data_IF_883510646371
#
_entry.id   IF_883510646371
#
_cell.length_a   1.000
_cell.length_b   1.000
_cell.length_c   1.000
_cell.angle_alpha   90.00
_cell.angle_beta   90.00
_cell.angle_gamma   90.00
#
_symmetry.space_group_name_H-M   'P 1'
#
loop_
_entity.id
_entity.type
_entity.pdbx_description
1 polymer ?
#
# COMPACT_ATOMS: atom_id res chain seq x y z
N UNK A 1 10.30 -19.00 -3.08
CA UNK A 1 9.27 -18.49 -1.61
C UNK A 1 9.39 -18.80 -0.82
N UNK A 2 9.96 -20.41 -0.60
CA UNK A 2 9.85 -21.35 0.91
C UNK A 2 10.61 -20.47 2.32
N UNK A 3 12.07 -19.58 1.33
CA UNK A 3 12.92 -19.17 2.45
C UNK A 3 12.48 -18.11 3.13
N UNK A 4 10.98 -17.28 2.24
CA UNK A 4 10.66 -16.16 2.79
C UNK A 4 9.11 -16.78 3.67
N UNK A 5 8.82 -17.79 3.08
CA UNK A 5 7.72 -17.84 4.49
C UNK A 5 8.06 -18.80 5.58
N UNK A 6 9.15 -18.84 5.43
CA UNK A 6 10.22 -19.50 6.39
C UNK A 6 11.04 -18.70 7.60
N UNK A 7 11.27 -17.54 6.92
CA UNK A 7 11.62 -16.32 7.73
C UNK A 7 10.52 -15.90 8.66
N UNK A 8 9.29 -15.52 7.96
CA UNK A 8 7.98 -15.04 8.71
C UNK A 8 7.34 -16.27 9.86
N UNK A 9 7.41 -17.49 9.39
CA UNK A 9 6.99 -18.26 10.30
C UNK A 9 8.09 -18.14 11.75
N UNK A 10 9.36 -17.98 11.39
CA UNK A 10 10.21 -17.81 12.56
C UNK A 10 10.04 -16.74 13.06
N UNK A 11 10.07 -15.55 12.89
CA UNK A 11 9.45 -14.09 13.22
C UNK A 11 8.44 -14.16 13.83
N UNK A 12 7.16 -14.79 13.78
CA UNK A 12 5.99 -15.10 14.25
C UNK A 12 5.76 -16.25 15.32
N UNK A 13 7.17 -17.38 15.69
CA UNK A 13 7.29 -17.91 16.61
C UNK A 13 8.37 -17.41 17.86
N UNK A 14 8.90 -16.62 17.08
CA UNK A 14 9.94 -15.27 17.95
C UNK A 14 9.08 -14.28 19.04
N UNK A 15 7.80 -13.70 18.08
CA UNK A 15 6.74 -13.21 18.90
C UNK A 15 5.92 -13.82 19.53
N UNK A 16 6.13 -15.26 20.09
CA UNK A 16 5.32 -16.22 21.04
C UNK A 16 4.03 -16.39 20.07
N UNK A 17 4.16 -16.23 19.21
CA UNK A 17 2.72 -17.08 18.49
C UNK A 17 2.82 -18.55 18.00
N UNK A 18 2.05 -18.94 18.63
CA UNK A 18 1.90 -20.20 18.50
C UNK A 18 2.15 -20.50 17.01
N UNK A 19 2.07 -22.07 16.46
CA UNK A 19 2.19 -22.40 14.96
C UNK A 19 1.26 -22.95 14.79
N UNK A 20 0.15 -23.23 15.45
CA UNK A 20 -1.19 -23.30 14.59
C UNK A 20 -1.73 -22.07 14.21
N UNK A 21 -1.40 -21.20 15.15
CA UNK A 21 -2.19 -19.56 14.48
C UNK A 21 -1.06 -18.90 13.55
N UNK A 22 -0.19 -19.18 13.41
CA UNK A 22 0.79 -18.24 12.55
C UNK A 22 0.25 -18.57 10.91
N UNK A 23 0.28 -17.49 10.43
CA UNK A 23 0.10 -17.51 9.15
C UNK A 23 0.81 -17.76 7.99
N UNK A 24 2.34 -18.38 8.41
CA UNK A 24 3.36 -18.95 7.20
C UNK A 24 3.41 -20.27 8.16
N UNK A 25 3.32 -21.11 6.86
CA UNK A 25 3.54 -22.47 7.82
C UNK A 25 4.64 -22.84 7.19
N UNK A 26 4.56 -24.44 6.87
CA UNK A 26 6.12 -25.33 6.49
C UNK A 26 6.36 -25.09 5.09
N UNK A 27 5.34 -24.60 4.50
CA UNK A 27 5.53 -24.60 2.89
C UNK A 27 4.82 -23.62 2.16
N UNK A 28 5.02 -22.66 1.20
CA UNK A 28 4.77 -21.80 0.02
C UNK A 28 3.10 -21.89 0.47
N UNK A 29 2.43 -23.32 -0.50
CA UNK A 29 1.32 -23.84 -0.81
C UNK A 29 0.36 -23.63 0.01
N UNK A 30 0.64 -23.83 1.52
CA UNK A 30 0.03 -23.80 2.14
C UNK A 30 -0.26 -22.65 2.97
N UNK A 31 0.37 -21.87 3.10
CA UNK A 31 0.55 -20.75 3.52
C UNK A 31 -0.39 -19.68 2.27
N UNK A 32 -0.04 -19.91 1.00
CA UNK A 32 -0.77 -19.34 0.13
C UNK A 32 -2.27 -19.41 0.14
N UNK A 33 -2.51 -21.08 0.38
CA UNK A 33 -4.07 -20.99 0.72
C UNK A 33 -5.02 -20.10 2.65
N UNK A 34 -3.42 -20.30 3.18
CA UNK A 34 -4.55 -19.20 4.11
C UNK A 34 -4.07 -17.83 3.81
N UNK A 35 -3.32 -17.60 3.30
CA UNK A 35 -3.26 -16.20 2.98
C UNK A 35 -4.57 -15.54 2.00
N UNK A 36 -4.91 -16.43 1.10
CA UNK A 36 -5.86 -16.01 0.64
C UNK A 36 -7.13 -16.24 0.94
N UNK A 37 -7.45 -17.41 2.29
CA UNK A 37 -8.30 -16.83 3.12
C UNK A 37 -8.65 -15.63 3.58
N UNK A 38 -7.38 -15.66 4.36
CA UNK A 38 -7.26 -14.17 5.33
C UNK A 38 -7.40 -12.97 4.17
N UNK A 39 -7.19 -12.91 3.18
CA UNK A 39 -7.41 -11.68 2.10
C UNK A 39 -9.43 -11.66 1.83
N UNK A 40 -10.08 -12.62 1.83
CA UNK A 40 -11.10 -12.65 1.40
C UNK A 40 -12.03 -12.71 2.41
N UNK A 41 -11.70 -13.54 3.73
CA UNK A 41 -12.87 -13.51 4.26
C UNK A 41 -12.61 -12.32 5.95
N UNK A 42 -11.62 -11.89 5.80
CA UNK A 42 -11.18 -10.87 6.93
C UNK A 42 -10.94 -9.37 6.29
N UNK A 43 -9.89 -9.35 5.76
CA UNK A 43 -9.38 -8.08 4.51
C UNK A 43 -10.48 -7.52 4.07
N UNK A 44 -11.08 -8.42 2.98
CA UNK A 44 -12.21 -7.42 2.04
C UNK A 44 -13.64 -7.22 2.61
N UNK A 45 -14.01 -7.69 4.09
CA UNK A 45 -14.84 -7.34 4.89
C UNK A 45 -14.61 -5.99 5.41
N UNK A 46 -13.69 -6.54 5.83
CA UNK A 46 -13.29 -5.09 6.96
C UNK A 46 -12.97 -4.01 5.83
N UNK A 47 -12.72 -3.69 4.94
CA UNK A 47 -12.18 -2.99 3.79
C UNK A 47 -13.52 -2.15 3.46
N UNK A 48 -14.32 -3.14 2.93
CA UNK A 48 -15.96 -2.79 3.08
C UNK A 48 -16.70 -2.30 3.77
N UNK A 49 -16.88 -2.75 4.98
CA UNK A 49 -16.89 -1.87 6.14
C UNK A 49 -16.18 -1.13 6.89
N UNK A 50 -15.69 -0.25 6.50
CA UNK A 50 -14.39 0.68 7.20
C UNK A 50 -14.83 1.66 8.42
N UNK A 51 -14.49 1.52 9.79
CA UNK A 51 -14.52 2.16 11.20
C UNK A 51 -13.97 3.77 10.42
N UNK A 52 -14.58 4.65 11.69
CA UNK A 52 -14.14 5.87 11.55
C UNK A 52 -12.71 5.68 12.18
N UNK A 53 -12.30 4.49 12.96
CA UNK A 53 -10.85 4.90 13.50
C UNK A 53 -9.57 4.55 12.45
N UNK A 54 -10.34 3.44 11.28
CA UNK A 54 -9.54 3.16 10.45
C UNK A 54 -9.28 4.33 9.36
N UNK A 55 -10.20 4.97 9.45
CA UNK A 55 -10.00 6.18 8.50
C UNK A 55 -9.08 7.16 9.19
N UNK A 56 -9.08 7.35 10.55
CA UNK A 56 -8.51 8.48 10.75
C UNK A 56 -7.13 7.94 11.24
N UNK A 57 -6.75 6.71 11.44
CA UNK A 57 -5.74 6.18 11.24
C UNK A 57 -4.69 6.15 10.10
N UNK A 58 -5.69 5.64 8.78
CA UNK A 58 -4.95 5.62 7.70
C UNK A 58 -4.39 7.20 7.33
N UNK A 59 -5.26 8.32 7.28
CA UNK A 59 -4.91 9.85 7.18
C UNK A 59 -3.57 10.01 7.69
N UNK A 60 -3.83 9.66 8.77
CA UNK A 60 -2.51 10.11 9.73
C UNK A 60 -0.68 9.42 9.32
N UNK A 61 -1.54 7.86 8.83
CA UNK A 61 -0.36 7.38 8.09
C UNK A 61 0.23 8.08 6.94
N UNK A 62 -0.99 8.32 5.76
CA UNK A 62 -0.49 9.21 4.95
C UNK A 62 0.21 10.26 4.88
N UNK A 63 -0.64 11.09 5.47
CA UNK A 63 -0.20 12.46 5.68
C UNK A 63 1.12 12.31 6.05
N UNK A 64 1.44 11.75 7.20
CA UNK A 64 2.95 11.47 8.22
C UNK A 64 3.90 10.89 6.65
N UNK A 65 3.55 10.10 5.65
CA UNK A 65 4.81 9.53 4.71
C UNK A 65 4.61 10.52 4.04
N UNK A 66 3.49 11.67 3.52
CA UNK A 66 4.00 12.69 2.43
C UNK A 66 5.07 13.56 2.20
N UNK A 67 5.79 13.58 3.50
CA UNK A 67 6.87 14.27 3.60
C UNK A 67 8.34 13.02 2.97
N UNK A 68 7.81 12.01 2.98
CA UNK A 68 8.94 11.17 2.13
C UNK A 68 9.00 11.11 0.77
N UNK A 69 7.32 10.92 0.41
CA UNK A 69 6.63 10.96 -0.94
C UNK A 69 5.44 12.13 -1.06
N UNK A 70 5.82 12.66 -1.95
CA UNK A 70 4.64 13.93 -2.23
C UNK A 70 3.24 13.28 -3.50
N UNK A 71 3.64 11.58 -3.88
CA UNK A 71 3.00 10.77 -4.71
C UNK A 71 1.56 10.35 -3.83
N UNK A 72 1.76 10.11 -2.48
CA UNK A 72 0.94 9.83 -1.48
C UNK A 72 -0.06 10.99 -1.26
N UNK A 73 -1.09 9.99 -1.43
CA UNK A 73 -2.72 11.20 -0.79
C UNK A 73 -3.66 9.77 -0.63
N UNK A 74 -4.51 9.88 0.82
CA UNK A 74 -5.62 9.35 1.03
C UNK A 74 -6.14 8.29 0.52
N UNK A 75 -7.16 9.33 -0.47
CA UNK A 75 -7.84 8.35 -1.02
C UNK A 75 -7.57 7.93 -2.32
N UNK A 76 -6.53 8.26 -3.13
CA UNK A 76 -5.89 7.49 -3.99
C UNK A 76 -5.37 6.14 -3.02
N UNK A 77 -4.54 6.27 -2.21
CA UNK A 77 -4.07 4.95 -1.85
C UNK A 77 -5.22 3.90 -1.06
N UNK A 78 -5.91 4.36 -0.59
CA UNK A 78 -7.27 3.66 -0.39
C UNK A 78 -7.67 3.35 -1.72
N UNK A 79 -7.73 3.84 -2.25
CA UNK A 79 -8.14 3.06 -3.57
C UNK A 79 -7.67 1.94 -4.38
N UNK A 80 -6.50 2.33 -4.35
CA UNK A 80 -4.82 1.20 -4.16
C UNK A 80 -5.04 0.10 -3.35
N UNK A 81 -5.07 0.62 -2.14
CA UNK A 81 -5.38 -0.67 -1.02
C UNK A 81 -6.42 -1.50 -1.38
N UNK A 82 -8.12 -1.14 -2.05
CA UNK A 82 -9.26 -1.68 -2.67
C UNK A 82 -8.83 -2.72 -3.87
N UNK A 83 -8.12 -1.85 -4.72
CA UNK A 83 -7.66 -2.45 -5.76
C UNK A 83 -6.85 -3.92 -5.74
N UNK A 84 -5.73 -3.73 -4.43
CA UNK A 84 -4.82 -4.71 -4.46
C UNK A 84 -5.28 -5.90 -3.49
N UNK A 85 -6.78 -5.69 -2.61
CA UNK A 85 -7.54 -6.46 -2.32
C UNK A 85 -8.58 -7.41 -3.00
N UNK A 86 -8.38 -6.86 -4.61
CA UNK A 86 -9.30 -7.19 -5.77
C UNK A 86 -10.94 -6.91 -4.84
N UNK A 87 -11.21 -5.81 -4.67
CA UNK A 87 -12.43 -5.32 -4.58
C UNK A 87 -13.19 -5.53 -5.27
N UNK A 88 -14.65 -5.49 -5.85
CA UNK A 88 -15.05 -5.18 -6.69
C UNK A 88 -15.84 -3.36 -6.94
N UNK A 89 -15.35 -3.11 -8.06
CA UNK A 89 -15.32 -1.96 -8.76
C UNK A 89 -14.45 -0.94 -8.27
N UNK A 90 -13.10 -1.17 -7.85
CA UNK A 90 -11.91 -0.40 -7.28
C UNK A 90 -10.83 -1.24 -8.42
N UNK A 91 -11.35 -1.67 -9.72
CA UNK A 91 -10.34 -1.91 -10.82
C UNK A 91 -9.65 -0.48 -11.50
N UNK A 92 -8.60 -0.53 -12.13
CA UNK A 92 -8.42 0.72 -12.82
C UNK A 92 -8.29 0.20 -14.04
N UNK A 93 -8.06 -0.68 -14.63
CA UNK A 93 -7.78 -1.57 -16.08
C UNK A 93 -8.74 -2.01 -16.16
N UNK A 94 -9.34 -2.53 -17.16
CA UNK A 94 -10.46 -3.53 -17.90
C UNK A 94 -10.10 -4.68 -17.47
N UNK A 95 -8.52 -4.99 -17.66
CA UNK A 95 -8.09 -6.28 -17.92
C UNK A 95 -8.28 -6.87 -16.35
N UNK A 96 -8.05 -6.23 -15.43
CA UNK A 96 -7.95 -6.53 -13.73
C UNK A 96 -8.81 -7.52 -13.16
N UNK A 97 -10.19 -7.10 -13.79
CA UNK A 97 -11.76 -7.71 -13.34
C UNK A 97 -11.33 -9.14 -13.29
N UNK A 98 -11.84 -9.82 -12.49
CA UNK A 98 -11.66 -11.62 -12.21
C UNK A 98 -12.79 -11.97 -13.31
N UNK A 99 -12.42 -12.86 -14.17
CA UNK A 99 -13.35 -13.21 -15.24
C UNK A 99 -14.88 -13.87 -15.17
N UNK A 100 -15.53 -13.36 -14.15
CA UNK A 100 -16.89 -13.82 -13.50
C UNK A 100 -17.35 -12.58 -12.37
N UNK A 101 -16.96 -11.89 -11.93
CA UNK A 101 -17.28 -10.57 -11.75
C UNK A 101 -17.77 -9.42 -12.27
N UNK A 102 -19.24 -9.94 -12.59
CA UNK A 102 -19.97 -8.64 -13.57
C UNK A 102 -19.89 -7.69 -13.00
N UNK A 103 -19.13 -7.00 -13.27
CA UNK A 103 -19.03 -5.11 -12.80
C UNK A 103 -20.46 -4.93 -13.40
N UNK A 104 -21.18 -4.37 -12.53
CA UNK A 104 -22.54 -3.47 -12.38
C UNK A 104 -21.90 -2.37 -13.29
N UNK A 105 -22.72 -2.54 -14.80
CA UNK A 105 -22.00 -1.77 -15.45
C UNK A 105 -23.09 0.50 -15.52
N UNK A 106 -23.59 0.24 -13.97
CA UNK A 106 -24.00 1.28 -13.74
C UNK A 106 -23.42 1.66 -12.41
N UNK A 107 -22.68 1.41 -11.95
CA UNK A 107 -21.59 1.60 -10.56
C UNK A 107 -20.82 2.67 -11.05
N UNK A 108 -21.38 3.95 -10.91
CA UNK A 108 -20.06 5.48 -10.70
C UNK A 108 -18.79 4.92 -10.26
N UNK A 109 -17.90 4.75 -11.09
CA UNK A 109 -16.74 4.62 -10.79
C UNK A 109 -15.76 5.48 -9.64
N UNK A 110 -15.49 4.27 -8.34
CA UNK A 110 -15.40 5.53 -7.07
C UNK A 110 -14.37 6.67 -6.85
N UNK A 111 -13.63 6.76 -8.00
CA UNK A 111 -12.56 7.43 -7.98
C UNK A 111 -13.10 8.77 -8.94
N UNK A 112 -14.23 8.94 -9.43
CA UNK A 112 -14.70 9.88 -9.77
C UNK A 112 -15.20 11.21 -8.84
N UNK A 113 -15.46 10.66 -7.69
CA UNK A 113 -15.64 11.41 -6.89
C UNK A 113 -15.01 12.51 -6.18
N UNK A 114 -13.26 11.85 -6.39
CA UNK A 114 -11.87 12.20 -5.55
C UNK A 114 -11.68 13.87 -6.62
N UNK A 115 -11.08 14.38 -5.49
CA UNK A 115 -10.40 15.71 -5.95
C UNK A 115 -9.87 15.24 -7.28
N UNK A 116 -9.64 16.69 -8.28
CA UNK A 116 -8.69 16.55 -9.42
C UNK A 116 -7.11 16.33 -8.63
N UNK A 117 -6.46 16.93 -7.86
CA UNK A 117 -5.37 16.41 -7.91
C UNK A 117 -5.38 14.90 -7.27
N UNK A 118 -6.43 14.38 -6.27
CA UNK A 118 -6.28 13.06 -6.16
C UNK A 118 -6.32 12.03 -7.01
N UNK A 119 -6.95 12.06 -8.15
CA UNK A 119 -7.10 11.70 -9.92
C UNK A 119 -6.17 11.71 -10.70
N UNK A 120 -5.48 12.76 -10.24
CA UNK A 120 -3.75 12.86 -10.94
C UNK A 120 -2.82 11.82 -10.51
N UNK A 121 -2.86 12.50 -9.49
CA UNK A 121 -1.76 11.24 -8.31
C UNK A 121 -2.68 9.70 -8.26
N UNK A 122 -3.56 9.23 -8.79
CA UNK A 122 -4.22 7.83 -8.92
C UNK A 122 -3.81 7.58 -10.20
N UNK A 123 -3.64 8.54 -11.25
CA UNK A 123 -3.52 8.16 -12.35
C UNK A 123 -2.14 7.31 -12.62
N UNK A 124 -1.30 8.91 -12.14
CA UNK A 124 0.38 8.50 -11.99
C UNK A 124 1.03 7.43 -11.34
N UNK A 125 -0.07 7.19 -10.06
CA UNK A 125 0.71 5.60 -9.52
C UNK A 125 0.37 4.28 -10.16
N UNK A 126 -1.13 4.37 -10.68
CA UNK A 126 -1.50 3.00 -10.89
C UNK A 126 -0.61 3.08 -12.74
N UNK A 127 -0.07 4.21 -13.45
CA UNK A 127 0.46 4.11 -14.82
C UNK A 127 2.04 4.07 -15.05
N UNK A 128 2.49 4.89 -13.32
CA UNK A 128 3.96 4.00 -12.34
C UNK A 128 4.18 2.27 -12.30
N UNK A 129 3.55 1.96 -11.94
CA UNK A 129 3.24 0.52 -11.45
C UNK A 129 3.09 -0.07 -12.46
N UNK A 130 1.86 -0.03 -13.47
CA UNK A 130 1.28 -0.80 -14.66
C UNK A 130 2.69 -0.84 -15.81
N UNK A 131 3.15 0.21 -16.12
CA UNK A 131 3.30 0.88 -17.29
C UNK A 131 5.14 0.80 -16.88
N UNK A 132 5.47 1.82 -16.56
CA UNK A 132 7.30 2.32 -16.43
C UNK A 132 7.99 1.53 -15.97
N UNK A 133 7.31 1.37 -14.28
CA UNK A 133 8.28 0.04 -13.76
C UNK A 133 8.53 -0.84 -14.55
N UNK A 134 8.23 -1.41 -15.91
CA UNK A 134 9.01 -2.33 -16.82
C UNK A 134 9.81 -2.12 -17.39
N UNK A 135 10.23 -0.46 -17.09
CA UNK A 135 11.38 -0.11 -17.76
C UNK A 135 12.43 -0.11 -17.59
N UNK A 136 13.73 -0.83 -17.74
CA UNK A 136 14.60 -1.05 -16.72
C UNK A 136 15.17 0.85 -16.19
N UNK A 137 15.48 1.79 -17.28
CA UNK A 137 15.85 3.13 -16.71
C UNK A 137 14.83 3.61 -15.23
N UNK A 138 13.58 3.59 -15.94
CA UNK A 138 12.68 4.09 -14.96
C UNK A 138 12.99 3.42 -13.47
N UNK A 139 12.80 2.35 -13.60
CA UNK A 139 13.17 1.74 -12.02
C UNK A 139 14.55 1.75 -11.71
N UNK A 140 15.60 1.94 -12.28
CA UNK A 140 17.13 2.40 -11.73
C UNK A 140 16.83 4.12 -10.64
N UNK A 141 16.09 4.71 -12.09
CA UNK A 141 15.55 6.36 -11.32
C UNK A 141 15.09 5.90 -10.39
N UNK A 142 14.24 5.24 -10.00
CA UNK A 142 13.05 5.25 -8.68
C UNK A 142 13.72 4.56 -7.65
N UNK A 143 14.98 3.74 -8.28
CA UNK A 143 15.44 3.12 -6.98
C UNK A 143 17.00 3.93 -6.20
N UNK A 144 16.96 4.79 -7.43
CA UNK A 144 18.33 6.00 -6.97
C UNK A 144 17.70 7.15 -5.73
N UNK A 145 16.22 7.11 -6.43
CA UNK A 145 15.36 8.02 -5.87
C UNK A 145 14.92 8.11 -4.38
N UNK A 146 15.02 6.58 -4.46
CA UNK A 146 14.49 6.16 -2.42
C UNK A 146 15.92 6.48 -2.03
N UNK A 147 17.34 5.82 -2.78
CA UNK A 147 18.59 6.57 -1.92
C UNK A 147 18.50 8.25 -1.63
N UNK A 148 18.41 8.61 -2.62
CA UNK A 148 17.89 10.04 -2.33
C UNK A 148 17.06 10.80 -1.46
N UNK A 149 16.13 10.55 -1.39
CA UNK A 149 15.14 10.55 -0.31
C UNK A 149 15.44 10.49 0.84
N UNK A 150 16.05 9.10 1.34
CA UNK A 150 16.77 9.06 2.60
C UNK A 150 18.06 9.70 2.75
N UNK A 151 19.00 10.49 2.01
CA UNK A 151 20.11 11.12 2.12
C UNK A 151 19.40 12.77 2.37
N UNK A 152 17.85 13.28 1.95
CA UNK A 152 17.43 14.18 2.30
C UNK A 152 16.84 14.36 3.44
N UNK A 153 16.20 13.49 3.85
CA UNK A 153 15.65 13.02 5.32
C UNK A 153 16.63 13.24 6.31
N UNK A 154 17.81 12.71 6.33
CA UNK A 154 18.94 12.55 7.20
C UNK A 154 18.98 13.91 7.89
N UNK A 155 19.67 14.64 6.19
CA UNK A 155 20.94 15.81 6.41
C UNK A 155 19.68 17.17 6.17
N UNK A 156 18.86 16.80 4.82
CA UNK A 156 17.78 18.19 4.52
C UNK A 156 16.32 18.12 4.46
N UNK A 157 16.01 17.87 5.66
CA UNK A 157 14.25 17.54 5.24
C UNK A 157 13.76 18.46 4.98
N UNK A 158 13.59 18.99 4.20
CA UNK A 158 12.78 20.09 3.49
C UNK A 158 11.02 20.00 3.30
N UNK A 159 10.83 18.87 3.48
CA UNK A 159 9.41 18.48 3.19
C UNK A 159 8.63 18.33 4.11
N UNK A 160 9.48 17.51 5.44
CA UNK A 160 9.23 17.59 6.86
C UNK A 160 9.06 19.09 7.31
N UNK A 161 10.33 20.48 7.08
CA UNK A 161 10.10 21.50 7.59
C UNK A 161 9.23 22.03 7.24
N UNK A 162 8.71 22.16 6.02
CA UNK A 162 7.70 22.67 5.13
C UNK A 162 6.20 22.43 6.43
N UNK A 163 6.19 21.13 6.21
CA UNK A 163 5.10 20.15 6.82
C UNK A 163 4.56 20.35 8.46
N UNK A 164 5.75 20.11 9.61
CA UNK A 164 5.76 20.16 11.13
C UNK A 164 6.32 21.08 11.21
N UNK A 165 7.13 21.63 10.39
CA UNK A 165 8.25 22.78 11.41
C UNK A 165 10.05 22.55 11.00
N UNK A 166 10.78 23.70 11.68
CA UNK A 166 12.03 22.91 11.93
C UNK A 166 12.85 22.20 13.02
N UNK A 167 11.80 22.45 14.22
CA UNK A 167 12.21 21.60 15.30
C UNK A 167 11.96 19.73 15.06
N UNK A 168 10.33 19.81 14.47
CA UNK A 168 9.57 18.52 14.45
C UNK A 168 10.53 17.44 12.83
N UNK A 169 11.25 18.78 12.25
CA UNK A 169 11.80 17.73 10.99
C UNK A 169 13.02 17.09 11.15
N UNK A 170 13.79 17.60 12.16
CA UNK A 170 15.01 16.23 12.87
C UNK A 170 14.50 15.22 13.98
N UNK A 171 13.84 14.75 13.51
CA UNK A 171 13.72 13.11 14.61
C UNK A 171 14.85 12.18 14.48
N UNK A 172 16.00 12.26 15.18
CA UNK A 172 16.57 10.72 15.58
C UNK A 172 15.58 9.22 16.12
N UNK A 173 15.28 8.74 15.12
CA UNK A 173 14.22 7.61 15.28
C UNK A 173 14.74 6.00 15.78
N UNK A 174 15.58 6.54 15.11
CA UNK A 174 16.80 5.73 15.63
C UNK A 174 18.18 5.76 16.13
N UNK A 175 18.71 5.53 17.65
CA UNK A 175 19.81 6.24 17.93
C UNK A 175 20.55 4.71 17.80
#
# INVERSE_FOLDING_TARGET
MDAFVHMWRVIGHMMGIEERFNACTDRFETTEQRMSLIANEILQPALLQRTAEFVKMGKALIEGLWCFNPLVEFDSFLFLTMRLNNIPGYHYWADEASPGVKESATQLRPYEQFSRYARFILYCVCYIQSVLLNIALVRWYFNMQMVMSRFLITYFPFLAIYAFGVTDAYVRILK
#
